data_IF_265204124476
#
_entry.id   IF_265204124476
#
_cell.length_a   1.000
_cell.length_b   1.000
_cell.length_c   1.000
_cell.angle_alpha   90.00
_cell.angle_beta   90.00
_cell.angle_gamma   90.00
#
_symmetry.space_group_name_H-M   'P 1'
#
loop_
_entity.id
_entity.type
_entity.pdbx_description
1 polymer ?
#
# COMPACT_ATOMS: atom_id res chain seq x y z
N UNK A 1 -8.35 16.99 -4.29
CA UNK A 1 -7.65 15.94 -4.83
C UNK A 1 -7.39 15.56 -6.13
N UNK A 2 -6.44 15.39 -7.30
CA UNK A 2 -7.19 15.03 -8.54
C UNK A 2 -6.83 13.57 -8.32
N UNK A 3 -7.45 12.72 -8.95
CA UNK A 3 -7.50 11.30 -8.91
C UNK A 3 -6.32 11.04 -9.89
N UNK A 4 -5.30 9.94 -9.35
CA UNK A 4 -4.21 9.27 -10.02
C UNK A 4 -4.53 8.54 -10.98
N UNK A 5 -5.63 8.35 -11.40
CA UNK A 5 -5.77 7.35 -12.82
C UNK A 5 -6.08 8.15 -13.49
N UNK A 6 -6.60 9.97 -13.65
CA UNK A 6 -6.35 10.60 -14.06
C UNK A 6 -5.16 11.93 -14.72
N UNK A 7 -4.38 11.30 -14.56
CA UNK A 7 -3.13 11.27 -14.59
C UNK A 7 -2.14 10.53 -15.37
N UNK A 8 -2.37 9.88 -17.19
CA UNK A 8 -1.39 9.07 -17.28
C UNK A 8 -0.18 9.08 -17.34
N UNK A 9 0.40 10.20 -17.01
CA UNK A 9 1.87 10.61 -16.55
C UNK A 9 1.76 10.12 -14.92
N UNK A 10 1.58 9.94 -14.05
CA UNK A 10 1.47 9.29 -13.00
C UNK A 10 2.58 8.12 -12.54
N UNK A 11 3.19 8.40 -11.53
CA UNK A 11 4.13 7.42 -11.35
C UNK A 11 4.16 7.25 -9.85
N UNK A 12 4.74 5.75 -9.44
CA UNK A 12 4.47 5.73 -8.04
C UNK A 12 6.34 5.38 -7.58
N UNK A 13 6.76 5.82 -6.65
CA UNK A 13 7.85 5.47 -6.48
C UNK A 13 8.10 3.49 -5.55
N UNK A 14 8.97 2.63 -6.62
CA UNK A 14 8.97 1.07 -5.91
C UNK A 14 9.94 0.97 -5.21
N UNK A 15 10.19 0.12 -4.31
CA UNK A 15 11.57 -0.37 -4.14
C UNK A 15 12.21 -1.60 -4.94
N UNK A 16 13.11 -1.46 -5.32
CA UNK A 16 14.01 -2.57 -6.51
C UNK A 16 13.92 -3.50 -6.15
N UNK A 17 13.48 -4.20 -5.06
CA UNK A 17 13.07 -5.78 -4.26
C UNK A 17 11.61 -6.09 -4.84
N UNK A 18 10.78 -5.06 -4.90
CA UNK A 18 9.84 -5.15 -5.64
C UNK A 18 10.07 -5.70 -7.39
N UNK A 19 10.64 -5.16 -7.64
CA UNK A 19 11.03 -5.02 -9.48
C UNK A 19 11.66 -6.17 -9.59
N UNK A 20 12.95 -6.78 -9.30
CA UNK A 20 13.73 -8.00 -9.26
C UNK A 20 13.10 -8.87 -8.81
N UNK A 21 11.92 -8.89 -8.16
CA UNK A 21 11.11 -10.34 -7.02
C UNK A 21 12.09 -10.78 -6.07
N UNK A 22 12.67 -9.78 -5.65
CA UNK A 22 13.08 -10.69 -4.62
C UNK A 22 12.38 -10.31 -3.13
N UNK A 23 11.51 -9.72 -3.32
CA UNK A 23 10.59 -9.18 -2.20
C UNK A 23 8.85 -8.98 -2.46
N UNK A 24 7.89 -9.25 -1.76
CA UNK A 24 7.20 -8.91 -1.52
C UNK A 24 6.25 -7.54 -1.37
N UNK A 25 5.24 -7.08 -1.96
CA UNK A 25 4.56 -5.63 -1.96
C UNK A 25 4.21 -6.30 -0.35
N UNK A 26 4.39 -5.09 0.32
CA UNK A 26 4.31 -5.00 2.13
C UNK A 26 3.43 -4.19 2.71
N UNK A 27 4.12 -2.85 2.26
CA UNK A 27 3.76 -1.38 2.58
C UNK A 27 3.93 -0.34 1.91
N UNK A 28 2.67 0.57 1.93
CA UNK A 28 2.63 1.68 0.69
C UNK A 28 2.76 3.09 2.07
N UNK A 29 3.11 4.16 1.59
CA UNK A 29 3.01 5.75 2.19
C UNK A 29 2.77 6.58 1.39
N UNK A 30 1.96 7.48 1.37
CA UNK A 30 1.10 8.15 0.61
C UNK A 30 2.26 9.48 0.78
N UNK A 31 3.33 10.03 0.40
CA UNK A 31 4.04 11.52 0.65
C UNK A 31 2.99 12.83 1.10
N UNK A 32 3.15 13.89 1.49
CA UNK A 32 2.83 14.98 1.69
C UNK A 32 2.73 15.85 0.58
N UNK A 33 3.71 16.14 -0.11
CA UNK A 33 3.95 17.00 -0.99
C UNK A 33 4.62 16.44 -1.78
N UNK A 34 4.24 16.01 -3.13
CA UNK A 34 5.28 15.42 -4.51
C UNK A 34 5.87 16.68 -5.30
N UNK A 35 6.84 16.09 -5.51
CA UNK A 35 7.90 17.21 -5.65
C UNK A 35 7.98 17.40 -7.35
N UNK A 36 7.33 16.80 -7.95
CA UNK A 36 7.14 16.85 -9.75
C UNK A 36 5.87 16.63 -9.90
N UNK A 37 5.18 17.22 -10.95
CA UNK A 37 3.68 16.96 -11.23
C UNK A 37 3.71 15.37 -11.80
N UNK A 38 4.69 14.77 -11.93
CA UNK A 38 4.01 13.24 -12.42
C UNK A 38 4.14 12.26 -11.30
N UNK A 39 4.58 13.01 -10.13
CA UNK A 39 5.24 12.25 -8.90
C UNK A 39 3.97 12.09 -8.28
N UNK A 40 3.23 10.79 -8.56
CA UNK A 40 1.62 10.42 -7.56
C UNK A 40 1.88 10.60 -5.67
N UNK A 41 2.92 10.71 -5.55
CA UNK A 41 3.08 10.89 -3.77
C UNK A 41 3.50 9.39 -3.04
N UNK A 42 2.94 7.89 -3.96
CA UNK A 42 2.64 7.15 -3.23
C UNK A 42 4.62 6.24 -3.68
N UNK A 43 4.89 5.94 -2.25
CA UNK A 43 6.14 5.18 -2.38
C UNK A 43 5.83 3.35 -1.58
N UNK A 44 6.53 2.78 -2.36
CA UNK A 44 5.85 1.14 -2.47
C UNK A 44 7.13 0.83 -1.79
N UNK A 45 7.17 -0.16 -1.10
CA UNK A 45 7.90 -1.31 0.16
C UNK A 45 8.14 -2.64 0.41
N UNK A 46 8.87 -3.34 0.03
CA UNK A 46 8.73 -4.87 0.17
C UNK A 46 8.73 -5.35 1.64
N UNK A 47 8.17 -6.60 1.31
CA UNK A 47 8.46 -7.31 3.28
C UNK A 47 9.80 -7.23 3.59
N UNK A 48 10.93 -7.06 2.35
CA UNK A 48 12.07 -7.54 2.84
C UNK A 48 13.10 -6.03 2.67
N UNK A 49 12.53 -4.96 2.87
CA UNK A 49 13.43 -3.43 2.47
C UNK A 49 13.55 -3.32 4.37
N UNK A 50 14.70 -3.36 4.76
CA UNK A 50 15.14 -2.35 6.04
C UNK A 50 15.38 -0.93 5.94
N UNK A 51 15.14 -0.68 7.36
CA UNK A 51 15.50 0.87 7.49
C UNK A 51 16.12 1.52 6.79
N UNK A 52 17.61 0.98 6.43
CA UNK A 52 18.87 1.65 5.81
C UNK A 52 18.78 1.01 4.18
N UNK A 53 18.10 0.67 4.13
CA UNK A 53 17.64 0.26 2.68
C UNK A 53 16.82 1.55 2.51
N UNK A 54 15.75 2.33 3.26
CA UNK A 54 14.79 3.08 2.98
C UNK A 54 15.31 4.10 2.88
N UNK A 55 16.28 4.82 3.71
CA UNK A 55 16.91 5.90 3.44
C UNK A 55 17.80 6.40 2.09
N UNK A 56 17.96 4.99 1.30
CA UNK A 56 18.63 5.78 0.07
C UNK A 56 17.32 5.56 -0.93
N UNK A 57 17.64 7.19 -1.48
CA UNK A 57 16.30 7.04 -2.70
C UNK A 57 17.22 6.13 -3.93
N UNK A 58 18.62 5.73 -3.97
CA UNK A 58 18.84 5.26 -5.69
C UNK A 58 17.64 3.38 -5.35
N UNK A 59 17.51 3.17 -4.21
CA UNK A 59 16.77 1.80 -3.97
C UNK A 59 15.50 1.94 -4.49
N UNK A 60 14.78 2.98 -4.90
CA UNK A 60 13.65 3.29 -5.28
C UNK A 60 13.70 3.67 -6.82
N UNK A 61 12.85 3.08 -7.64
CA UNK A 61 12.42 3.45 -9.10
C UNK A 61 11.27 3.82 -9.33
N UNK A 62 10.71 4.75 -10.27
CA UNK A 62 9.55 5.47 -10.58
C UNK A 62 8.90 3.92 -11.37
N UNK A 63 7.55 3.68 -11.15
CA UNK A 63 7.24 3.32 -12.19
C UNK A 63 5.84 3.53 -12.01
N UNK A 64 5.15 3.92 -13.86
CA UNK A 64 4.26 3.86 -14.37
C UNK A 64 2.97 3.55 -13.45
N UNK A 65 1.42 3.63 -13.46
CA UNK A 65 0.56 2.97 -12.51
C UNK A 65 0.24 2.15 -13.08
N UNK A 66 0.33 1.29 -14.20
CA UNK A 66 0.24 -0.05 -14.96
C UNK A 66 1.03 -0.92 -14.65
N UNK A 67 2.46 -0.98 -14.50
CA UNK A 67 3.11 -1.25 -13.86
C UNK A 67 2.96 -1.88 -12.45
N UNK A 68 2.98 -0.77 -11.52
CA UNK A 68 2.36 -1.04 -10.34
C UNK A 68 1.06 -2.06 -9.79
N UNK A 69 0.20 -1.93 -10.32
CA UNK A 69 -0.71 -3.14 -10.89
C UNK A 69 -0.72 -4.51 -10.99
N UNK A 70 0.46 -4.44 -12.03
CA UNK A 70 1.03 -5.75 -12.46
C UNK A 70 1.63 -6.44 -11.23
N UNK A 71 2.10 -5.54 -10.43
CA UNK A 71 2.84 -5.60 -9.15
C UNK A 71 1.53 -6.46 -8.28
N UNK A 72 0.68 -5.54 -7.99
CA UNK A 72 -0.32 -5.80 -6.92
C UNK A 72 -1.70 -4.98 -7.33
N UNK A 73 -2.70 -5.93 -8.29
CA UNK A 73 -3.75 -5.31 -8.36
C UNK A 73 -4.41 -4.70 -7.36
N UNK A 74 -4.58 -4.83 -6.20
CA UNK A 74 -5.10 -4.39 -5.04
C UNK A 74 -4.82 -2.91 -4.76
N UNK A 75 -3.74 -2.52 -5.63
CA UNK A 75 -3.34 -1.12 -5.12
C UNK A 75 -4.75 -0.23 -5.99
N UNK A 76 -5.42 -0.72 -7.21
CA UNK A 76 -6.41 0.26 -7.57
C UNK A 76 -7.34 0.75 -6.71
N UNK A 77 -7.56 -0.08 -5.43
CA UNK A 77 -8.36 0.47 -4.36
C UNK A 77 -8.08 1.66 -3.50
N UNK A 78 -6.51 2.12 -3.42
CA UNK A 78 -6.28 2.58 -2.82
C UNK A 78 -5.45 4.00 -3.21
N UNK A 79 -5.15 3.67 -4.45
CA UNK A 79 -3.95 4.48 -4.93
C UNK A 79 -4.35 6.08 -4.68
N UNK A 80 -6.26 6.21 -4.90
CA UNK A 80 -6.61 7.30 -5.04
C UNK A 80 -7.08 8.05 -3.41
N UNK A 81 -6.30 7.88 -2.25
CA UNK A 81 -6.91 8.22 -0.88
C UNK A 81 -5.75 9.40 -0.84
N UNK A 82 -6.13 10.25 0.51
CA UNK A 82 -5.42 11.01 1.00
C UNK A 82 -3.84 11.29 1.48
N UNK A 83 -3.21 12.63 0.65
CA UNK A 83 -1.33 12.29 1.40
C UNK A 83 -1.47 12.18 2.41
N UNK A 84 -0.25 11.56 3.41
CA UNK A 84 -0.11 11.30 4.48
C UNK A 84 -0.56 9.62 4.79
N UNK A 85 -1.37 8.85 3.98
CA UNK A 85 -2.19 7.76 3.76
C UNK A 85 -0.71 6.79 3.94
N UNK A 86 -1.17 5.85 5.09
CA UNK A 86 0.19 4.82 5.38
C UNK A 86 -0.50 3.58 5.62
N UNK A 87 -0.21 2.48 5.01
CA UNK A 87 -1.03 1.05 4.54
C UNK A 87 -0.16 0.30 4.86
N UNK A 88 -0.59 -1.20 5.14
CA UNK A 88 0.14 -2.48 5.04
C UNK A 88 -0.39 -2.99 4.28
N UNK A 89 0.04 -3.81 3.67
CA UNK A 89 -1.03 -5.02 3.03
C UNK A 89 -0.57 -6.57 3.60
N UNK A 90 -2.07 -6.93 3.76
CA UNK A 90 -1.64 -8.64 4.57
C UNK A 90 -2.14 -9.46 3.54
N UNK A 91 -1.46 -10.47 3.57
CA UNK A 91 -1.69 -11.35 2.52
C UNK A 91 -1.43 -13.27 2.92
N UNK A 92 -2.10 -12.72 4.41
CA UNK A 92 -2.31 -14.34 5.39
C UNK A 92 -3.93 -14.91 4.74
N UNK A 93 -3.93 -15.91 4.98
CA UNK A 93 -5.06 -16.78 4.57
C UNK A 93 -6.10 -17.06 5.56
N UNK A 94 -7.53 -15.97 4.94
CA UNK A 94 -8.28 -15.69 5.63
C UNK A 94 -8.22 -14.25 6.05
N UNK A 95 -6.82 -13.64 5.86
CA UNK A 95 -6.91 -12.02 6.09
C UNK A 95 -6.16 -11.10 4.68
N UNK A 96 -6.85 -11.20 3.62
CA UNK A 96 -6.19 -10.49 2.41
C UNK A 96 -6.91 -8.82 2.45
N UNK A 97 -5.87 -8.05 2.48
CA UNK A 97 -6.46 -6.80 2.60
C UNK A 97 -5.50 -5.15 3.20
N UNK A 98 -5.81 -4.04 3.09
CA UNK A 98 -5.29 -3.14 3.45
C UNK A 98 -5.44 -2.54 4.90
N UNK A 99 -4.56 -2.36 5.37
CA UNK A 99 -4.45 -2.00 7.22
C UNK A 99 -4.24 -0.70 7.55
N UNK A 100 -4.82 -0.03 8.33
CA UNK A 100 -3.71 1.43 8.72
C UNK A 100 -2.83 0.21 10.06
N UNK A 101 -1.49 0.64 9.98
CA UNK A 101 -0.59 0.45 11.13
C UNK A 101 -0.73 0.73 12.39
N UNK A 102 -1.23 1.87 12.39
CA UNK A 102 -1.20 2.75 13.64
C UNK A 102 -2.51 2.02 14.48
N UNK A 103 -3.41 2.65 13.94
CA UNK A 103 -4.57 1.78 14.32
C UNK A 103 -4.55 0.09 14.30
N UNK A 104 -4.35 -0.36 13.52
CA UNK A 104 -4.52 -1.68 13.43
C UNK A 104 -6.13 -2.18 12.49
N UNK A 105 -6.90 -1.24 11.64
CA UNK A 105 -8.30 -1.03 11.31
C UNK A 105 -7.82 -1.69 9.99
N UNK A 106 -8.75 -2.21 9.41
CA UNK A 106 -8.94 -2.45 7.80
C UNK A 106 -9.42 -1.82 7.52
N UNK A 107 -8.54 -1.36 6.01
CA UNK A 107 -9.35 -0.14 5.04
C UNK A 107 -10.22 -0.21 4.18
N UNK A 108 -11.37 -0.28 4.82
CA UNK A 108 -12.70 -1.07 4.06
C UNK A 108 -12.63 -0.29 2.70
N UNK A 109 -12.38 -1.50 1.79
CA UNK A 109 -12.88 -1.53 0.27
C UNK A 109 -14.24 -1.29 -0.09
N UNK A 110 -15.38 -0.62 -0.24
CA UNK A 110 -16.14 -0.32 -0.75
C UNK A 110 -16.33 -1.63 -1.64
N UNK A 111 -15.91 -2.98 -2.51
CA UNK A 111 -16.09 -3.55 -3.21
C UNK A 111 -16.28 -4.99 -2.06
N UNK A 112 -16.47 -4.34 -0.94
CA UNK A 112 -17.28 -6.05 -0.26
C UNK A 112 -16.37 -7.04 -0.36
N UNK A 113 -14.82 -7.15 -0.60
CA UNK A 113 -14.28 -8.48 -1.24
C UNK A 113 -13.51 -9.08 0.28
N UNK A 114 -13.33 -8.01 0.76
CA UNK A 114 -13.06 -8.86 2.49
C UNK A 114 -14.08 -8.68 3.60
N UNK A 115 -14.20 -9.74 3.61
CA UNK A 115 -15.01 -10.27 4.85
C UNK A 115 -13.68 -10.59 6.40
N UNK A 116 -13.57 -9.18 6.78
CA UNK A 116 -12.71 -9.07 8.30
C UNK A 116 -13.44 -10.34 9.31
N UNK A 117 -12.02 -11.09 9.71
CA UNK A 117 -12.13 -11.98 10.30
C UNK A 117 -11.69 -11.20 11.95
N UNK A 118 -12.79 -10.26 12.26
CA UNK A 118 -12.71 -9.50 13.46
C UNK A 118 -13.66 -9.90 14.33
N UNK A 119 -13.52 -9.81 15.63
CA UNK A 119 -14.29 -9.79 16.45
C UNK A 119 -14.05 -8.77 17.48
N UNK A 120 -15.67 -7.77 18.41
CA UNK A 120 -15.44 -7.07 18.91
C UNK A 120 -15.46 -7.13 20.64
N UNK A 121 -14.27 -7.42 20.82
CA UNK A 121 -13.96 -8.13 22.67
C UNK A 121 -13.67 -6.40 23.34
N UNK A 122 -15.03 -6.58 23.60
CA UNK A 122 -15.20 -5.37 25.37
C UNK A 122 -15.20 -4.02 24.97
N UNK A 123 -15.50 -3.56 23.30
CA UNK A 123 -15.36 -2.70 22.32
C UNK A 123 -14.37 -2.40 21.76
N UNK A 124 -13.54 -2.89 21.76
CA UNK A 124 -12.26 -3.14 20.59
C UNK A 124 -12.38 -4.21 19.79
N UNK A 125 -11.73 -3.82 18.34
CA UNK A 125 -12.28 -4.42 17.55
C UNK A 125 -10.36 -5.58 16.72
N UNK A 126 -10.93 -6.15 17.42
CA UNK A 126 -9.78 -7.48 17.70
C UNK A 126 -9.94 -8.70 15.99
N UNK A 127 -8.97 -8.94 16.08
CA UNK A 127 -8.57 -9.84 14.92
C UNK A 127 -8.84 -11.61 15.50
N UNK A 128 -9.93 -12.11 15.09
CA UNK A 128 -10.46 -13.55 15.22
C UNK A 128 -9.53 -14.41 14.85
N UNK A 129 -8.75 -15.21 15.99
CA UNK A 129 -7.86 -15.77 15.67
C UNK A 129 -8.09 -17.31 15.41
N UNK A 130 -9.48 -17.83 15.10
CA UNK A 130 -10.26 -18.96 15.36
C UNK A 130 -10.96 -19.83 14.45
N UNK A 131 -10.20 -19.12 13.00
CA UNK A 131 -9.92 -20.16 11.90
C UNK A 131 -9.24 -20.38 10.76
#
# INVERSE_FOLDING_TARGET
MRSVFNQPEAVVLASKHLIDGTGNLRWIYRELAPTTSQDSGWLLFADNDTAQWNENSENFMPLVIETALAIEPSLINVLDLPYGTDLMLDKRVNVKGWWDPKTHTPVWLSDGTVTPNIEIVAGDVMENDSK
#
